data_IF_570335979735
#
_entry.id   IF_570335979735
#
_cell.length_a   1.000
_cell.length_b   1.000
_cell.length_c   1.000
_cell.angle_alpha   90.00
_cell.angle_beta   90.00
_cell.angle_gamma   90.00
#
_symmetry.space_group_name_H-M   'P 1'
#
loop_
_entity.id
_entity.type
_entity.pdbx_description
1 polymer ?
#
# COMPACT_ATOMS: atom_id res chain seq x y z
N UNK A 1 -10.34 -6.49 20.23
CA UNK A 1 -9.29 -6.96 19.30
C UNK A 1 -8.86 -5.47 18.06
N UNK A 2 -7.55 -5.00 18.09
CA UNK A 2 -7.00 -4.36 16.67
C UNK A 2 -6.63 -5.15 16.02
N UNK A 3 -6.85 -5.23 14.78
CA UNK A 3 -6.94 -5.83 13.39
C UNK A 3 -5.66 -5.21 12.46
N UNK A 4 -5.12 -5.13 12.06
CA UNK A 4 -4.33 -4.23 11.13
C UNK A 4 -3.71 -5.31 9.53
N UNK A 5 -4.27 -4.66 8.64
CA UNK A 5 -3.57 -5.49 7.71
C UNK A 5 -2.32 -4.57 7.14
N UNK A 6 -1.31 -5.64 6.85
CA UNK A 6 -0.12 -4.56 5.88
C UNK A 6 0.12 -6.34 4.53
N UNK A 7 0.06 -5.21 3.41
CA UNK A 7 -0.13 -5.50 2.79
C UNK A 7 1.52 -5.03 1.89
N UNK A 8 2.45 -6.30 1.28
CA UNK A 8 3.87 -5.76 1.13
C UNK A 8 4.04 -6.01 -0.27
N UNK A 9 4.37 -5.15 -1.53
CA UNK A 9 4.78 -5.27 -2.97
C UNK A 9 6.72 -4.76 -3.18
N UNK A 10 7.05 -5.24 -3.90
CA UNK A 10 8.21 -5.15 -4.54
C UNK A 10 7.25 -4.38 -6.02
N UNK A 11 8.06 -3.01 -6.24
CA UNK A 11 8.02 -2.53 -7.76
C UNK A 11 8.89 -3.51 -8.86
N UNK A 12 8.06 -3.87 -9.65
CA UNK A 12 8.01 -5.09 -10.77
C UNK A 12 7.54 -3.89 -12.01
N UNK A 13 6.35 -3.25 -11.88
CA UNK A 13 5.98 -2.81 -13.02
C UNK A 13 5.75 -0.99 -12.18
N UNK A 14 4.59 -0.19 -13.25
CA UNK A 14 4.75 1.26 -12.48
C UNK A 14 4.29 1.49 -11.63
N UNK A 15 4.67 2.25 -11.07
CA UNK A 15 4.22 2.73 -9.47
C UNK A 15 2.46 2.95 -9.36
N UNK A 16 1.84 3.79 -10.29
CA UNK A 16 0.41 3.70 -10.45
C UNK A 16 0.15 2.07 -10.85
N UNK A 17 0.34 1.31 -11.47
CA UNK A 17 -0.39 0.43 -11.72
C UNK A 17 -0.17 -0.72 -10.58
N UNK A 18 1.27 -0.30 -9.42
CA UNK A 18 0.84 -1.00 -8.32
C UNK A 18 0.59 -0.56 -7.55
N UNK A 19 0.22 0.22 -7.36
CA UNK A 19 -0.90 0.95 -6.49
C UNK A 19 -2.26 0.60 -6.73
N UNK A 20 -2.63 0.67 -7.89
CA UNK A 20 -4.22 0.67 -8.34
C UNK A 20 -4.65 -1.13 -7.99
N UNK A 21 -3.75 -2.10 -8.12
CA UNK A 21 -3.67 -3.44 -7.85
C UNK A 21 -3.45 -3.45 -6.13
N UNK A 22 -2.57 -2.93 -5.77
CA UNK A 22 -2.34 -3.37 -3.95
C UNK A 22 -3.21 -2.65 -3.09
N UNK A 23 -4.33 -1.45 -3.48
CA UNK A 23 -5.53 -0.97 -2.68
C UNK A 23 -6.50 -2.09 -3.40
N UNK A 24 -6.74 -2.62 -3.98
CA UNK A 24 -7.53 -3.60 -4.43
C UNK A 24 -7.58 -4.97 -3.71
N UNK A 25 -6.39 -5.39 -3.32
CA UNK A 25 -6.34 -6.53 -2.60
C UNK A 25 -6.01 -5.67 -1.00
N UNK A 26 -5.58 -5.10 -0.77
CA UNK A 26 -5.21 -4.78 0.74
C UNK A 26 -6.82 -4.37 1.35
N UNK A 27 -7.79 -3.68 0.82
CA UNK A 27 -8.40 -3.51 1.27
C UNK A 27 -9.73 -5.12 1.12
N UNK A 28 -9.71 -5.25 0.39
CA UNK A 28 -10.67 -7.21 0.10
C UNK A 28 -9.90 -7.40 1.60
N UNK A 29 -8.76 -7.90 1.63
CA UNK A 29 -8.09 -8.69 3.22
C UNK A 29 -8.67 -7.77 4.03
N UNK A 30 -8.70 -6.42 4.38
CA UNK A 30 -9.33 -5.60 5.53
C UNK A 30 -10.87 -6.26 5.57
N UNK A 31 -11.42 -6.15 4.37
CA UNK A 31 -12.79 -6.71 4.97
C UNK A 31 -13.02 -7.91 5.55
N UNK A 32 -12.31 -8.78 4.66
CA UNK A 32 -12.24 -10.28 5.05
C UNK A 32 -12.04 -10.80 6.45
N UNK A 33 -11.13 -9.70 6.76
CA UNK A 33 -10.72 -9.85 8.52
C UNK A 33 -11.01 -8.84 9.57
N UNK A 34 -11.99 -8.56 8.86
CA UNK A 34 -12.39 -7.49 9.72
C UNK A 34 -11.61 -6.04 10.61
N UNK A 35 -10.45 -5.83 9.82
CA UNK A 35 -9.55 -4.95 9.68
C UNK A 35 -9.81 -3.00 10.10
N UNK A 36 -9.62 -2.54 11.02
CA UNK A 36 -9.94 -1.30 11.46
C UNK A 36 -8.95 -0.62 10.09
N UNK A 37 -7.61 -1.18 10.33
CA UNK A 37 -6.55 -0.04 9.28
C UNK A 37 -6.05 -1.66 8.62
N UNK A 38 -5.65 -0.90 6.98
CA UNK A 38 -5.31 -1.21 6.05
C UNK A 38 -4.08 -0.24 5.49
N UNK A 39 -2.42 -1.03 5.63
CA UNK A 39 -1.60 -0.29 4.70
C UNK A 39 -1.27 -0.63 3.85
N UNK A 40 -0.59 -0.51 2.36
CA UNK A 40 0.08 -0.82 1.48
C UNK A 40 1.04 -0.40 1.37
N UNK A 41 2.44 -1.43 1.44
CA UNK A 41 3.63 -0.72 1.44
C UNK A 41 4.38 -1.42 -0.03
N UNK A 42 5.10 -0.19 -0.65
CA UNK A 42 5.77 -0.56 -2.11
C UNK A 42 7.18 -0.62 -1.81
N UNK A 43 8.07 -1.34 -1.92
CA UNK A 43 9.78 -1.18 -1.93
C UNK A 43 10.18 -0.79 -3.63
N UNK A 44 10.89 -0.12 -3.86
CA UNK A 44 11.28 0.35 -5.17
C UNK A 44 12.91 0.32 -4.76
N UNK A 45 12.98 -0.77 -5.55
CA UNK A 45 14.59 -1.57 -5.37
C UNK A 45 15.41 -0.99 -6.77
N UNK A 46 15.17 -0.14 -7.45
CA UNK A 46 15.88 0.62 -8.48
C UNK A 46 16.94 1.19 -7.69
N UNK A 47 18.29 0.92 -8.02
CA UNK A 47 19.62 1.38 -7.41
C UNK A 47 19.90 2.90 -7.80
N UNK A 48 19.29 3.60 -8.95
CA UNK A 48 19.47 5.01 -9.67
C UNK A 48 18.24 5.79 -8.84
N UNK A 49 17.35 5.37 -8.29
CA UNK A 49 16.53 6.31 -7.30
C UNK A 49 17.00 6.37 -5.74
N UNK A 50 17.22 7.87 -5.27
CA UNK A 50 17.44 8.20 -4.22
C UNK A 50 16.30 7.60 -3.11
N UNK A 51 17.07 7.51 -1.89
CA UNK A 51 15.99 7.28 -1.17
C UNK A 51 15.05 8.24 -0.38
N UNK A 52 15.13 9.65 -0.68
CA UNK A 52 14.57 10.41 -0.44
C UNK A 52 13.39 10.59 -1.45
N UNK A 53 14.14 10.12 -2.95
CA UNK A 53 12.76 9.63 -3.73
C UNK A 53 11.41 8.38 -3.27
N UNK A 54 11.90 7.40 -2.79
CA UNK A 54 11.58 6.20 -2.23
C UNK A 54 10.47 6.77 -0.73
N UNK A 55 10.32 7.60 -0.14
CA UNK A 55 10.33 7.16 1.04
C UNK A 55 9.37 8.91 1.21
N UNK A 56 7.89 7.88 0.56
CA UNK A 56 6.69 9.10 1.13
C UNK A 56 5.35 8.15 1.29
N UNK A 57 4.41 9.09 1.87
CA UNK A 57 3.58 8.59 2.15
C UNK A 57 2.20 9.05 1.29
N UNK A 58 1.16 8.16 1.12
CA UNK A 58 -0.11 8.80 0.62
C UNK A 58 -1.57 7.73 1.30
N UNK A 59 -2.83 9.16 1.22
CA UNK A 59 -3.77 8.35 1.48
C UNK A 59 -4.74 7.82 0.88
N UNK A 60 -5.59 7.12 0.93
CA UNK A 60 -6.69 6.54 -0.71
C UNK A 60 -7.78 6.25 0.26
N UNK A 61 -9.34 6.69 -0.52
CA UNK A 61 -10.36 6.06 0.01
C UNK A 61 -10.75 5.45 -1.01
N UNK A 62 -11.21 4.34 -0.33
CA UNK A 62 -11.71 2.52 -1.05
C UNK A 62 -13.52 2.39 -0.64
N UNK A 63 -13.88 2.75 -1.42
CA UNK A 63 -15.44 3.06 -0.28
C UNK A 63 -15.36 4.13 0.82
N UNK A 64 -15.82 3.38 1.96
CA UNK A 64 -15.60 3.99 3.19
C UNK A 64 -14.54 3.31 4.51
N UNK A 65 -13.61 2.90 3.66
CA UNK A 65 -12.67 2.59 3.94
C UNK A 65 -11.13 3.75 3.73
N UNK A 66 -10.62 4.13 4.60
CA UNK A 66 -9.07 4.62 4.36
C UNK A 66 -7.64 3.75 4.30
N UNK A 67 -7.16 4.00 3.62
CA UNK A 67 -6.19 3.20 2.82
C UNK A 67 -4.61 3.85 3.08
N UNK A 68 -3.53 3.78 4.16
CA UNK A 68 -2.74 4.46 4.02
C UNK A 68 -1.82 3.59 3.04
N UNK A 69 -0.69 4.49 2.30
CA UNK A 69 0.20 3.51 1.32
C UNK A 69 1.41 4.46 1.32
N UNK A 70 2.57 3.18 1.40
CA UNK A 70 3.90 3.71 1.87
C UNK A 70 4.85 3.95 0.75
N UNK A 71 5.65 4.70 0.53
CA UNK A 71 6.53 4.45 -0.72
C UNK A 71 7.81 3.94 0.21
N UNK A 72 9.16 2.83 -0.26
CA UNK A 72 10.19 2.53 0.26
C UNK A 72 11.04 2.55 -0.37
#
# INVERSE_FOLDING_TARGET
MQRIVLELKILHKSLDSTIAEGVEQTAGYADQCGADEAHLVIFDRRPDVSWDEKIWQRQVNRGERSLGIWGM
#
